data_IF_382835561905
#
_entry.id   IF_382835561905
#
_cell.length_a   1.000
_cell.length_b   1.000
_cell.length_c   1.000
_cell.angle_alpha   90.00
_cell.angle_beta   90.00
_cell.angle_gamma   90.00
#
_symmetry.space_group_name_H-M   'P 1'
#
loop_
_entity.id
_entity.type
_entity.pdbx_description
1 polymer ?
#
# COMPACT_ATOMS: atom_id res chain seq x y z
N UNK A 1 -27.01 4.07 6.98
CA UNK A 1 -25.93 3.21 6.66
C UNK A 1 -24.43 3.81 7.22
N UNK A 2 -23.58 3.10 7.78
CA UNK A 2 -22.49 4.10 7.90
C UNK A 2 -22.30 4.56 6.63
N UNK A 3 -21.12 5.53 7.13
CA UNK A 3 -20.59 6.04 5.77
C UNK A 3 -18.65 5.47 6.33
N UNK A 4 -18.37 5.02 5.27
CA UNK A 4 -16.88 4.54 5.45
C UNK A 4 -15.87 5.83 5.43
N UNK A 5 -15.36 5.91 6.45
CA UNK A 5 -15.15 7.28 7.14
C UNK A 5 -13.19 6.47 6.76
N UNK A 6 -12.71 7.84 6.27
CA UNK A 6 -10.60 7.32 5.80
C UNK A 6 -10.63 7.84 7.78
N UNK A 7 -9.41 6.67 7.63
CA UNK A 7 -9.06 7.13 8.93
C UNK A 7 -7.98 7.75 9.28
N UNK A 8 -7.54 9.20 9.81
CA UNK A 8 -6.52 10.30 9.71
C UNK A 8 -5.17 9.18 10.00
N UNK A 9 -5.31 8.13 11.02
CA UNK A 9 -3.72 7.88 11.20
C UNK A 9 -3.74 6.37 10.23
N UNK A 10 -4.19 6.08 9.68
CA UNK A 10 -3.72 4.86 9.15
C UNK A 10 -3.32 5.14 8.39
N UNK A 11 -2.19 4.39 7.98
CA UNK A 11 -0.97 4.24 6.40
C UNK A 11 -0.85 2.75 6.02
N UNK A 12 -1.14 2.72 4.61
CA UNK A 12 -1.14 1.61 3.71
C UNK A 12 0.45 1.46 3.41
N UNK A 13 0.88 0.39 3.79
CA UNK A 13 1.93 -0.45 3.08
C UNK A 13 1.91 -1.55 1.99
N UNK A 14 2.71 -0.54 1.00
CA UNK A 14 2.40 -1.56 -0.25
C UNK A 14 3.97 -1.54 -0.23
N UNK A 15 4.12 -3.05 -0.91
CA UNK A 15 5.55 -3.56 -0.66
C UNK A 15 5.75 -5.17 -1.21
N UNK A 16 7.03 -4.84 -1.58
CA UNK A 16 7.05 -6.54 -1.72
C UNK A 16 7.19 -7.61 -0.65
N UNK A 17 6.83 -8.62 -1.04
CA UNK A 17 6.30 -9.83 0.19
C UNK A 17 7.01 -10.33 0.33
N UNK A 18 8.31 -10.53 0.19
CA UNK A 18 9.23 -11.99 0.21
C UNK A 18 10.16 -11.99 1.04
N UNK A 19 10.88 -12.67 1.48
CA UNK A 19 11.75 -12.82 2.82
C UNK A 19 12.80 -11.71 2.95
N UNK A 20 13.55 -11.69 1.88
CA UNK A 20 14.80 -10.65 1.33
C UNK A 20 14.39 -8.98 2.14
N UNK A 21 12.87 -8.40 2.06
CA UNK A 21 12.78 -7.32 2.41
C UNK A 21 11.82 -7.82 3.62
N UNK A 22 11.55 -8.32 4.36
CA UNK A 22 10.92 -8.51 5.64
C UNK A 22 11.66 -7.60 6.50
N UNK A 23 13.33 -7.55 6.80
CA UNK A 23 13.47 -6.51 7.60
C UNK A 23 12.79 -5.14 7.44
N UNK A 24 12.93 -4.97 6.39
CA UNK A 24 12.73 -3.49 5.81
C UNK A 24 10.91 -3.16 6.43
N UNK A 25 9.87 -4.43 5.63
CA UNK A 25 8.91 -4.11 6.45
C UNK A 25 8.62 -3.78 7.70
N UNK A 26 9.68 -5.06 8.49
CA UNK A 26 9.21 -3.98 9.69
C UNK A 26 9.87 -3.07 10.36
N UNK A 27 10.95 -2.54 9.46
CA UNK A 27 11.23 -1.07 9.95
C UNK A 27 10.12 -0.20 9.47
N UNK A 28 9.59 0.19 8.00
CA UNK A 28 8.45 0.71 8.17
C UNK A 28 7.08 0.46 9.42
N UNK A 29 6.58 -0.79 9.60
CA UNK A 29 6.25 -0.90 10.65
C UNK A 29 6.25 -0.05 12.09
N UNK A 30 7.98 -0.12 12.27
CA UNK A 30 7.66 0.52 13.24
C UNK A 30 8.51 1.88 13.77
N UNK A 31 8.69 2.48 12.01
CA UNK A 31 8.55 4.08 11.91
C UNK A 31 7.22 4.47 12.05
N UNK A 32 6.18 4.22 11.53
CA UNK A 32 5.08 4.34 11.45
C UNK A 32 4.61 4.60 12.68
N UNK A 33 4.95 3.09 13.69
CA UNK A 33 3.87 3.43 15.27
C UNK A 33 4.77 4.71 15.79
N UNK A 34 6.39 4.67 15.80
CA UNK A 34 6.96 5.83 16.34
C UNK A 34 6.37 7.01 15.86
N UNK A 35 5.84 7.63 14.59
CA UNK A 35 5.56 8.59 14.59
C UNK A 35 3.56 8.87 14.83
N UNK A 36 3.34 7.89 15.95
CA UNK A 36 1.90 7.57 16.14
C UNK A 36 1.14 7.19 15.06
N UNK A 37 1.50 6.66 14.01
CA UNK A 37 0.22 6.67 13.47
C UNK A 37 -0.44 4.56 13.05
N UNK A 38 -0.71 4.28 12.14
CA UNK A 38 -1.13 2.95 12.15
C UNK A 38 -1.16 2.10 10.99
N UNK A 39 0.10 1.43 11.23
CA UNK A 39 0.50 0.72 10.08
C UNK A 39 -0.83 -0.45 9.78
N UNK A 40 -1.10 -0.69 8.27
CA UNK A 40 -2.13 -1.08 7.46
C UNK A 40 -1.43 -2.21 6.23
N UNK A 41 -1.68 -3.51 6.07
CA UNK A 41 -1.44 -3.78 4.66
C UNK A 41 -2.25 -5.17 4.46
N UNK A 42 -2.05 -5.86 3.22
CA UNK A 42 -2.71 -6.77 2.44
C UNK A 42 -2.25 -7.98 3.13
N UNK A 43 -1.39 -8.14 4.29
CA UNK A 43 -1.02 -9.09 5.25
C UNK A 43 -1.63 -9.59 6.32
N UNK A 44 -2.82 -8.25 6.66
CA UNK A 44 -3.68 -8.88 7.89
C UNK A 44 -4.73 -9.58 7.66
N UNK A 45 -5.57 -10.23 8.80
CA UNK A 45 -5.92 -11.19 8.64
C UNK A 45 -7.20 -11.17 7.58
N UNK A 46 -7.56 -12.46 7.04
CA UNK A 46 -8.52 -12.40 6.24
C UNK A 46 -10.15 -12.91 6.88
N UNK A 47 -10.78 -12.34 6.15
CA UNK A 47 -12.63 -12.86 6.96
C UNK A 47 -12.80 -14.07 5.66
N UNK A 48 -11.93 -15.17 5.52
CA UNK A 48 -12.27 -15.91 4.47
C UNK A 48 -12.94 -16.39 3.26
N UNK A 49 -13.90 -15.19 3.03
CA UNK A 49 -14.71 -14.50 2.06
C UNK A 49 -14.71 -13.73 1.27
N UNK A 50 -13.19 -12.62 1.48
CA UNK A 50 -12.87 -11.44 0.63
C UNK A 50 -11.44 -11.93 0.20
N UNK A 51 -11.90 -11.19 -1.36
CA UNK A 51 -10.42 -11.81 -2.15
C UNK A 51 -9.98 -10.81 -1.91
N UNK A 52 -8.11 -11.37 -2.47
CA UNK A 52 -6.89 -10.15 -2.62
C UNK A 52 -7.28 -8.77 -2.56
N UNK A 53 -7.93 -8.60 -4.27
CA UNK A 53 -7.89 -7.62 -4.60
C UNK A 53 -9.06 -6.39 -3.54
N UNK A 54 -9.96 -7.16 -3.18
CA UNK A 54 -11.03 -6.28 -2.55
C UNK A 54 -10.41 -5.68 -1.04
N UNK A 55 -9.70 -6.61 -0.62
CA UNK A 55 -9.12 -6.35 0.60
C UNK A 55 -8.37 -5.01 -0.09
N UNK A 56 -7.41 -5.30 -0.76
CA UNK A 56 -6.44 -3.75 -1.50
C UNK A 56 -7.68 -2.73 -1.62
N UNK A 57 -9.08 -2.96 -1.87
CA UNK A 57 -9.48 -1.75 -2.28
C UNK A 57 -10.12 -1.53 -0.62
N UNK A 58 -10.34 -2.17 -0.10
CA UNK A 58 -11.32 -1.87 1.13
C UNK A 58 -10.01 -0.98 2.37
N UNK A 59 -8.51 -1.59 1.85
CA UNK A 59 -7.41 -0.81 2.62
C UNK A 59 -7.23 0.84 2.15
N UNK A 60 -7.27 0.61 1.05
CA UNK A 60 -7.20 2.15 -0.17
C UNK A 60 -8.01 3.08 0.43
N UNK A 61 -9.53 2.51 0.83
CA UNK A 61 -10.10 3.45 0.89
C UNK A 61 -10.14 3.79 2.29
N UNK A 62 -9.56 2.82 3.06
CA UNK A 62 -9.52 3.36 4.51
C UNK A 62 -8.50 4.39 4.96
N UNK A 63 -7.31 4.35 4.57
CA UNK A 63 -5.99 4.61 4.72
C UNK A 63 -5.96 6.50 3.89
N UNK A 64 -5.54 7.30 4.90
CA UNK A 64 -4.82 8.70 4.48
C UNK A 64 -3.75 8.79 3.51
N UNK A 65 -3.02 8.19 4.05
CA UNK A 65 -1.84 7.76 3.87
C UNK A 65 -1.25 6.20 3.13
N UNK A 66 -0.22 6.52 2.08
CA UNK A 66 0.21 4.78 1.72
C UNK A 66 1.72 5.43 1.28
N UNK A 67 2.53 4.30 1.90
CA UNK A 67 3.49 4.15 1.64
C UNK A 67 3.54 3.06 0.88
N UNK A 68 4.58 3.22 -0.44
CA UNK A 68 4.59 2.61 -1.55
C UNK A 68 5.76 1.91 -2.45
N UNK A 69 6.46 0.74 -1.72
CA UNK A 69 8.10 0.93 -2.25
C UNK A 69 8.16 -0.18 -3.83
N UNK A 70 8.29 0.81 -4.51
CA UNK A 70 8.66 0.16 -6.06
C UNK A 70 9.85 -0.32 -6.32
N UNK A 71 10.88 -0.89 -5.25
CA UNK A 71 12.12 -1.17 -5.64
C UNK A 71 12.42 -2.52 -5.93
N UNK A 72 11.52 -3.29 -6.56
CA UNK A 72 11.18 -4.50 -6.50
C UNK A 72 10.50 -4.92 -7.85
N UNK A 73 11.07 -4.40 -9.00
CA UNK A 73 9.95 -4.32 -10.21
C UNK A 73 10.62 -5.51 -11.37
N UNK A 74 11.82 -5.76 -11.08
CA UNK A 74 12.62 -6.18 -11.83
C UNK A 74 11.87 -7.92 -12.43
N UNK A 75 12.15 -8.22 -13.35
CA UNK A 75 11.65 -9.97 -13.95
C UNK A 75 11.81 -10.59 -12.70
N UNK A 76 10.35 -11.36 -12.65
CA UNK A 76 10.79 -12.93 -11.87
C UNK A 76 11.58 -14.11 -12.65
N UNK A 77 12.22 -14.65 -11.48
CA UNK A 77 13.29 -15.61 -12.25
C UNK A 77 12.78 -16.71 -12.50
N UNK A 78 11.79 -17.09 -11.99
CA UNK A 78 10.91 -18.24 -12.62
C UNK A 78 9.82 -18.44 -13.62
N UNK A 79 9.06 -16.91 -14.01
CA UNK A 79 8.45 -17.04 -15.07
C UNK A 79 8.25 -15.85 -15.84
N UNK A 80 9.61 -15.28 -15.94
CA UNK A 80 9.87 -14.10 -16.13
C UNK A 80 9.00 -12.62 -16.62
N UNK A 81 8.10 -12.60 -15.98
CA UNK A 81 7.25 -11.64 -15.84
C UNK A 81 7.58 -10.26 -14.73
N UNK A 82 7.68 -9.19 -15.29
CA UNK A 82 7.45 -8.12 -14.00
C UNK A 82 6.81 -8.48 -12.78
N UNK A 83 6.92 -7.46 -12.15
CA UNK A 83 6.01 -7.80 -11.02
C UNK A 83 5.39 -6.77 -10.82
N UNK A 84 4.33 -6.25 -10.73
CA UNK A 84 2.63 -5.37 -11.42
C UNK A 84 2.02 -5.05 -9.81
N UNK A 85 2.09 -6.42 -8.60
CA UNK A 85 1.08 -5.62 -7.88
C UNK A 85 1.75 -4.33 -7.11
N UNK A 86 2.48 -3.91 -6.87
CA UNK A 86 3.40 -3.18 -6.59
C UNK A 86 3.19 -1.39 -7.49
N UNK A 87 2.98 -1.37 -8.59
CA UNK A 87 2.32 -0.74 -9.48
C UNK A 87 1.25 -0.51 -9.48
N UNK A 88 0.47 -1.57 -9.48
CA UNK A 88 -1.19 -1.56 -9.40
C UNK A 88 -1.53 -0.47 -8.60
N UNK A 89 -1.12 -1.45 -7.11
CA UNK A 89 -1.76 -1.02 -5.86
C UNK A 89 -1.55 0.84 -6.38
N UNK A 90 -0.07 1.39 -6.04
CA UNK A 90 -0.18 2.67 -6.36
C UNK A 90 -1.29 3.06 -7.08
N UNK A 91 -1.21 2.86 -8.51
CA UNK A 91 -2.08 3.41 -9.61
C UNK A 91 -3.57 3.63 -8.43
N UNK A 92 -3.99 2.11 -7.92
CA UNK A 92 -5.18 2.17 -7.36
C UNK A 92 -5.33 3.48 -6.33
N UNK A 93 -3.91 4.01 -5.34
CA UNK A 93 -3.79 5.05 -4.34
C UNK A 93 -4.16 6.37 -5.24
N UNK A 94 -3.04 6.85 -6.18
CA UNK A 94 -3.36 7.82 -6.83
C UNK A 94 -4.42 7.80 -7.29
N UNK A 95 -5.85 7.14 -8.38
CA UNK A 95 -6.70 7.34 -8.65
C UNK A 95 -7.92 7.12 -7.87
N UNK A 96 -8.03 6.85 -6.38
CA UNK A 96 -8.61 7.18 -5.56
C UNK A 96 -8.56 8.92 -4.51
N UNK A 97 -6.99 9.03 -5.22
CA UNK A 97 -6.89 10.38 -4.11
C UNK A 97 -7.72 11.64 -5.39
N UNK A 98 -6.91 11.24 -7.29
CA UNK A 98 -7.73 11.80 -8.23
C UNK A 98 -9.18 11.81 -8.35
N UNK A 99 -9.16 11.20 -8.08
CA UNK A 99 -11.14 10.68 -8.98
C UNK A 99 -12.02 10.59 -7.41
N UNK A 100 -11.99 9.90 -6.51
CA UNK A 100 -12.70 9.43 -5.43
C UNK A 100 -13.15 11.21 -4.70
N UNK A 101 -14.28 10.62 -3.55
CA UNK A 101 -14.72 11.46 -2.80
C UNK A 101 -14.26 12.60 -2.16
N UNK A 102 -14.35 14.05 -1.43
CA UNK A 102 -13.53 14.49 -0.30
C UNK A 102 -12.51 13.61 0.36
N UNK A 103 -12.79 12.66 1.37
CA UNK A 103 -11.92 12.07 1.84
C UNK A 103 -10.86 11.36 1.39
N UNK A 104 -10.88 11.10 -0.12
CA UNK A 104 -9.99 10.82 -0.87
C UNK A 104 -8.44 11.71 -1.17
N UNK A 105 -9.62 12.64 -1.80
CA UNK A 105 -8.62 14.05 -1.94
C UNK A 105 -7.36 14.30 -0.95
N UNK A 106 -7.98 14.03 0.19
CA UNK A 106 -6.47 14.52 1.15
C UNK A 106 -5.49 13.50 1.16
N UNK A 107 -5.43 12.28 0.63
CA UNK A 107 -4.71 10.82 1.01
C UNK A 107 -3.14 11.92 0.45
N UNK A 108 -2.29 11.43 1.23
CA UNK A 108 -1.01 11.72 0.81
C UNK A 108 0.28 10.39 0.53
N UNK A 109 0.84 10.21 0.03
CA UNK A 109 1.48 9.34 -0.58
C UNK A 109 3.33 9.54 -0.94
N UNK A 110 3.84 8.25 0.05
CA UNK A 110 5.34 8.47 0.07
C UNK A 110 5.98 7.32 -1.36
N UNK A 111 6.57 7.22 -1.92
CA UNK A 111 7.28 6.34 -3.28
C UNK A 111 8.54 6.23 -2.24
N UNK A 112 9.23 4.99 -2.26
CA UNK A 112 10.27 4.63 -1.71
C UNK A 112 10.74 3.56 -3.47
N UNK A 113 11.95 3.92 -3.75
CA UNK A 113 12.47 2.86 -4.96
C UNK A 113 14.24 3.22 -4.68
N UNK A 114 14.59 2.45 -5.52
CA UNK A 114 16.52 2.38 -5.39
C UNK A 114 16.71 2.81 -6.15
N UNK A 115 15.99 3.49 -7.32
CA UNK A 115 16.81 3.68 -8.35
C UNK A 115 15.53 5.41 -9.12
N UNK A 116 16.58 6.67 -8.75
CA UNK A 116 16.02 7.79 -8.65
C UNK A 116 14.98 8.38 -9.48
N UNK A 117 13.69 9.15 -9.70
CA UNK A 117 13.06 9.16 -10.56
C UNK A 117 12.60 8.15 -11.51
N UNK A 118 12.39 7.28 -11.82
CA UNK A 118 12.09 6.10 -12.51
C UNK A 118 10.52 6.16 -12.70
N UNK A 119 9.59 6.92 -12.16
CA UNK A 119 8.20 7.01 -12.07
C UNK A 119 7.89 8.77 -11.91
#
# INVERSE_FOLDING_TARGET
MPVVQTSTDDVFINCPSDDAFAPTFRALIFAILVCGFRPRSARELDDGGQTRIDKIFALIEQCRYGIHDLSRTELDAVNNLPRFNMPLELGLFLGAKRYGGQHQKVKRILILDVEQFRY
#
